data_IF_438672775792
#
_entry.id   IF_438672775792
#
_cell.length_a   1.000
_cell.length_b   1.000
_cell.length_c   1.000
_cell.angle_alpha   90.00
_cell.angle_beta   90.00
_cell.angle_gamma   90.00
#
_symmetry.space_group_name_H-M   'P 1'
#
loop_
_entity.id
_entity.type
_entity.pdbx_description
1 polymer ?
#
# COMPACT_ATOMS: atom_id res chain seq x y z
N UNK A 1 33.78 26.55 16.34
CA UNK A 1 32.53 25.53 16.24
C UNK A 1 32.32 25.20 14.73
N UNK A 2 31.85 24.42 14.15
CA UNK A 2 30.82 24.15 13.16
C UNK A 2 30.16 24.70 12.97
N UNK A 3 29.41 25.39 11.89
CA UNK A 3 28.32 26.38 11.53
C UNK A 3 26.96 25.29 11.69
N UNK A 4 27.17 24.39 11.48
CA UNK A 4 25.69 23.20 11.69
C UNK A 4 25.42 23.26 12.66
N UNK A 5 26.87 23.33 13.79
CA UNK A 5 26.58 22.78 15.11
C UNK A 5 25.64 24.11 15.90
N UNK A 6 26.24 24.91 15.62
CA UNK A 6 25.99 26.06 16.11
C UNK A 6 24.60 26.56 15.75
N UNK A 7 24.05 26.12 14.43
CA UNK A 7 22.80 26.16 14.19
C UNK A 7 21.39 25.35 14.68
N UNK A 8 21.71 24.00 14.99
CA UNK A 8 21.45 22.87 15.98
C UNK A 8 21.06 23.97 17.37
N UNK A 9 22.28 24.33 17.83
CA UNK A 9 22.22 24.93 18.98
C UNK A 9 21.19 26.22 18.92
N UNK A 10 21.02 27.14 18.34
CA UNK A 10 19.77 27.80 17.78
C UNK A 10 18.85 27.64 18.16
N UNK A 11 18.41 26.28 17.29
CA UNK A 11 17.46 25.99 17.47
C UNK A 11 16.84 25.12 19.12
N UNK A 12 17.54 24.58 19.44
CA UNK A 12 17.56 24.19 20.94
C UNK A 12 17.38 25.34 21.97
N UNK A 13 17.91 26.19 22.07
CA UNK A 13 17.67 27.27 22.64
C UNK A 13 16.25 28.02 22.17
N UNK A 14 15.52 28.38 21.05
CA UNK A 14 14.34 28.72 20.57
C UNK A 14 13.36 27.67 21.12
N UNK A 15 13.57 26.00 21.35
CA UNK A 15 12.82 25.47 21.86
C UNK A 15 12.10 25.27 23.21
N UNK A 16 13.52 25.56 23.65
CA UNK A 16 13.62 25.51 25.15
C UNK A 16 13.17 26.79 25.66
N UNK A 17 13.23 27.80 25.17
CA UNK A 17 12.55 29.16 25.97
C UNK A 17 11.97 30.15 25.34
N UNK A 18 11.34 29.38 24.10
CA UNK A 18 10.73 30.45 23.18
C UNK A 18 11.13 31.25 22.33
N UNK A 19 10.54 32.53 22.63
CA UNK A 19 10.83 33.71 22.03
C UNK A 19 12.17 34.56 23.00
N UNK A 20 13.78 34.17 22.19
CA UNK A 20 14.74 34.64 22.75
C UNK A 20 15.38 36.14 21.64
N UNK A 21 16.00 37.28 22.11
CA UNK A 21 16.50 38.23 21.12
C UNK A 21 17.81 37.44 20.65
N UNK A 22 17.93 38.32 19.37
CA UNK A 22 19.28 37.83 18.72
C UNK A 22 20.50 38.60 19.13
N UNK A 23 20.47 39.13 20.29
CA UNK A 23 21.45 39.54 20.68
C UNK A 23 21.74 38.19 21.88
N UNK A 24 20.90 38.02 22.58
CA UNK A 24 20.83 36.78 23.65
C UNK A 24 21.46 35.65 23.40
N UNK A 25 20.95 35.35 22.07
CA UNK A 25 21.35 34.06 20.82
C UNK A 25 23.16 34.43 20.36
N UNK A 26 23.21 35.29 20.61
CA UNK A 26 24.42 35.67 19.59
C UNK A 26 25.62 35.77 20.79
N UNK A 27 25.18 36.05 22.39
CA UNK A 27 25.96 35.97 22.87
C UNK A 27 25.90 34.49 23.33
N UNK A 28 25.30 33.98 23.66
CA UNK A 28 24.97 32.40 24.01
C UNK A 28 25.99 31.25 23.10
N UNK A 29 25.94 31.73 21.99
CA UNK A 29 26.32 31.01 21.03
C UNK A 29 28.00 31.52 20.83
N UNK A 30 28.72 32.39 21.37
CA UNK A 30 29.56 33.13 21.14
C UNK A 30 30.00 33.33 19.34
N UNK A 31 29.00 34.03 18.80
CA UNK A 31 28.60 34.50 17.34
C UNK A 31 27.79 36.12 17.29
N UNK A 32 28.22 36.97 16.17
CA UNK A 32 27.62 37.95 15.77
C UNK A 32 26.15 37.85 15.66
N UNK A 33 25.90 38.47 16.01
CA UNK A 33 24.29 38.51 15.36
C UNK A 33 24.18 38.81 13.94
N UNK A 34 24.89 38.43 12.98
CA UNK A 34 24.51 38.35 11.54
C UNK A 34 24.43 37.07 11.46
N UNK A 35 26.12 36.17 12.07
CA UNK A 35 26.05 34.87 12.16
C UNK A 35 24.76 34.25 12.41
N UNK A 36 23.81 34.89 13.53
CA UNK A 36 22.59 34.35 14.10
C UNK A 36 21.46 34.62 13.03
N UNK A 37 21.90 35.97 11.86
CA UNK A 37 20.71 35.59 10.91
C UNK A 37 21.01 34.40 9.98
N UNK A 38 22.21 33.82 9.67
CA UNK A 38 22.81 32.88 8.79
C UNK A 38 21.98 31.96 8.93
N UNK A 39 22.22 31.85 10.97
CA UNK A 39 22.00 30.03 11.09
C UNK A 39 19.89 29.67 10.80
N UNK A 40 19.56 31.14 10.73
CA UNK A 40 17.90 31.77 10.97
C UNK A 40 17.73 30.84 9.56
N UNK A 41 18.49 31.68 8.45
CA UNK A 41 18.74 31.21 7.11
C UNK A 41 18.96 29.86 6.15
N UNK A 42 19.24 29.25 7.70
CA UNK A 42 19.53 27.78 7.29
C UNK A 42 19.02 26.66 7.36
N UNK A 43 18.56 27.25 8.95
CA UNK A 43 17.66 26.30 9.73
C UNK A 43 16.03 26.38 8.64
N UNK A 44 15.40 27.14 8.10
CA UNK A 44 14.49 27.75 7.23
C UNK A 44 14.63 27.34 5.97
N UNK A 45 15.95 26.61 5.54
CA UNK A 45 16.41 26.31 4.22
C UNK A 45 15.98 24.29 4.52
N UNK A 46 16.30 24.11 5.99
CA UNK A 46 16.08 23.02 6.56
C UNK A 46 14.51 22.48 6.28
N UNK A 47 13.70 23.40 6.66
CA UNK A 47 12.34 23.50 6.82
C UNK A 47 12.02 23.73 8.21
N UNK A 48 12.59 24.33 8.90
CA UNK A 48 12.40 24.92 10.28
C UNK A 48 12.35 26.64 10.42
N UNK A 49 10.99 27.21 10.74
CA UNK A 49 10.99 28.55 10.28
C UNK A 49 11.11 29.26 11.46
N UNK A 50 11.43 30.00 11.43
CA UNK A 50 11.81 30.87 12.18
C UNK A 50 11.13 32.02 12.80
N UNK A 51 10.01 32.63 13.30
CA UNK A 51 9.51 33.83 13.27
C UNK A 51 10.51 35.09 13.65
N UNK A 52 10.01 36.23 14.19
CA UNK A 52 10.71 37.22 13.93
C UNK A 52 9.49 38.63 14.68
N UNK A 53 9.83 38.27 16.13
CA UNK A 53 8.56 39.61 16.89
C UNK A 53 9.27 40.77 17.10
N UNK A 54 8.81 41.71 16.55
CA UNK A 54 9.14 42.70 16.84
C UNK A 54 9.09 44.01 18.05
N UNK A 55 10.22 44.99 19.07
CA UNK A 55 9.16 45.21 20.07
C UNK A 55 10.03 45.40 21.01
N UNK A 56 10.02 45.86 22.24
CA UNK A 56 10.81 45.69 23.66
C UNK A 56 10.85 43.90 24.55
N UNK A 57 9.96 43.69 23.76
CA UNK A 57 9.98 42.00 23.89
C UNK A 57 10.10 41.29 22.69
N UNK A 58 10.66 41.80 21.76
CA UNK A 58 10.91 40.69 20.52
C UNK A 58 11.74 39.88 20.50
N UNK A 59 12.17 38.93 19.79
CA UNK A 59 13.01 38.08 19.39
C UNK A 59 12.78 37.02 18.32
N UNK A 60 13.73 36.00 18.08
CA UNK A 60 13.28 34.95 17.50
C UNK A 60 12.73 33.65 17.87
N UNK A 61 11.63 33.37 17.77
CA UNK A 61 10.70 32.26 18.20
C UNK A 61 10.66 31.00 16.99
N UNK A 62 10.60 29.56 17.56
CA UNK A 62 10.29 28.56 16.78
C UNK A 62 8.75 28.74 15.88
N UNK A 63 8.48 29.03 14.23
CA UNK A 63 7.27 29.14 14.31
C UNK A 63 6.73 27.25 14.61
N UNK A 64 5.70 27.47 14.73
CA UNK A 64 5.29 26.32 14.51
C UNK A 64 4.20 25.92 13.43
N UNK A 65 5.12 25.40 12.57
CA UNK A 65 5.09 24.98 10.68
C UNK A 65 4.23 24.39 10.20
N UNK A 66 3.81 23.77 11.37
CA UNK A 66 1.71 22.98 11.30
C UNK A 66 0.98 23.27 12.28
N UNK A 67 0.37 25.03 12.09
CA UNK A 67 -0.55 24.99 12.80
C UNK A 67 -1.83 24.54 12.45
N UNK A 68 -2.16 22.84 13.06
CA UNK A 68 -3.25 22.08 12.76
C UNK A 68 -4.24 23.41 13.40
N UNK A 69 -4.19 23.78 14.43
CA UNK A 69 -5.89 23.97 14.16
C UNK A 69 -6.15 25.40 12.86
N UNK A 70 -5.25 25.83 12.27
CA UNK A 70 -5.30 26.33 10.79
C UNK A 70 -5.93 25.61 9.65
N UNK A 71 -5.13 23.56 9.99
CA UNK A 71 -5.62 23.18 9.02
C UNK A 71 -7.39 22.39 9.72
N UNK A 72 -7.84 22.63 10.41
CA UNK A 72 -9.11 22.11 10.91
C UNK A 72 -8.94 20.94 11.33
N UNK A 73 -7.79 20.24 11.45
CA UNK A 73 -7.68 19.07 11.73
C UNK A 73 -8.33 18.33 13.02
N UNK A 74 -9.50 17.51 13.17
CA UNK A 74 -9.88 16.80 14.83
C UNK A 74 -9.29 16.04 15.27
N UNK A 75 -9.46 15.19 16.36
CA UNK A 75 -9.05 14.21 16.95
C UNK A 75 -9.04 12.88 16.31
N UNK A 76 -9.88 12.57 15.86
CA UNK A 76 -10.59 11.51 14.99
C UNK A 76 -9.71 11.01 13.86
N UNK A 77 -9.65 11.94 12.43
CA UNK A 77 -8.17 12.48 12.11
C UNK A 77 -7.59 12.35 12.07
N UNK A 78 -6.47 12.67 13.27
CA UNK A 78 -5.19 12.10 14.17
C UNK A 78 -5.30 10.87 14.44
N UNK A 79 -6.58 10.44 15.00
CA UNK A 79 -5.97 8.81 15.48
C UNK A 79 -6.50 8.22 14.11
N UNK A 80 -7.43 8.48 13.19
CA UNK A 80 -7.02 7.53 11.57
C UNK A 80 -5.68 7.82 11.19
N UNK A 81 -4.71 8.93 11.13
CA UNK A 81 -3.91 9.05 10.64
C UNK A 81 -3.04 7.92 11.46
N UNK A 82 -3.07 7.79 12.47
CA UNK A 82 -1.97 6.93 13.48
C UNK A 82 -2.21 6.26 13.22
N UNK A 83 -3.57 5.54 13.13
CA UNK A 83 -3.62 3.71 13.25
C UNK A 83 -3.50 3.41 11.65
N UNK A 84 -3.30 4.18 10.66
CA UNK A 84 -2.91 4.13 8.96
C UNK A 84 -1.59 4.20 9.02
N UNK A 85 -1.20 4.97 9.88
CA UNK A 85 1.07 4.96 9.73
C UNK A 85 0.64 3.46 10.49
N UNK A 86 0.77 3.16 11.71
CA UNK A 86 0.83 1.55 11.69
C UNK A 86 0.87 0.17 11.13
N UNK A 87 -0.15 0.56 10.56
CA UNK A 87 -0.52 -0.06 9.53
C UNK A 87 0.15 -0.36 7.97
N UNK A 88 0.54 0.80 7.64
CA UNK A 88 1.61 1.09 6.30
C UNK A 88 2.57 1.04 7.05
N UNK A 89 3.67 1.08 7.74
CA UNK A 89 4.52 0.71 8.64
C UNK A 89 4.86 -0.64 8.63
N UNK A 90 3.68 -1.36 9.13
CA UNK A 90 4.04 -2.82 8.82
C UNK A 90 3.62 -3.41 8.02
N UNK A 91 2.97 -2.54 6.80
CA UNK A 91 2.70 -3.47 5.45
C UNK A 91 3.87 -3.10 4.26
N UNK A 92 3.66 -4.17 3.38
CA UNK A 92 4.49 -3.74 2.37
C UNK A 92 4.68 -3.07 1.64
N UNK A 93 4.15 -1.48 1.90
CA UNK A 93 4.07 -0.34 1.42
C UNK A 93 5.29 -0.11 0.36
N UNK A 94 5.63 0.32 -0.47
CA UNK A 94 6.96 0.53 -1.19
C UNK A 94 7.18 2.38 -0.30
N UNK A 95 6.62 3.05 0.10
CA UNK A 95 6.90 4.10 0.62
C UNK A 95 6.79 4.60 2.09
N UNK A 96 6.86 3.31 2.72
CA UNK A 96 6.01 3.11 4.06
C UNK A 96 7.65 4.20 4.91
N UNK A 97 8.47 4.17 4.58
CA UNK A 97 8.97 5.18 5.50
C UNK A 97 9.02 6.88 5.13
N UNK A 98 8.37 7.03 3.78
CA UNK A 98 8.52 8.05 3.78
C UNK A 98 7.15 8.83 4.00
N UNK A 99 5.95 7.77 3.99
CA UNK A 99 4.60 7.88 4.41
C UNK A 99 4.77 7.96 6.18
N UNK A 100 5.68 7.21 6.83
CA UNK A 100 5.74 7.43 8.32
C UNK A 100 6.40 9.10 8.93
N UNK A 101 7.62 9.74 8.03
CA UNK A 101 8.50 10.61 8.43
C UNK A 101 7.08 12.16 8.20
N UNK A 102 6.22 11.92 7.25
CA UNK A 102 5.48 12.63 7.01
C UNK A 102 3.91 12.49 8.07
N UNK A 103 3.84 11.48 8.93
CA UNK A 103 2.83 11.46 9.19
C UNK A 103 3.45 11.88 10.95
N UNK A 104 4.53 11.65 11.11
CA UNK A 104 5.58 11.58 12.15
C UNK A 104 5.31 13.36 12.44
N UNK A 105 5.58 14.03 11.74
CA UNK A 105 5.48 15.52 11.17
C UNK A 105 4.09 16.31 12.02
N UNK A 106 2.94 15.17 10.81
CA UNK A 106 1.85 15.78 11.39
C UNK A 106 1.51 15.55 13.16
N UNK A 107 1.88 14.04 13.40
CA UNK A 107 1.44 13.94 15.07
C UNK A 107 1.66 14.57 16.20
N UNK A 108 3.21 14.74 15.40
CA UNK A 108 4.28 15.39 16.65
C UNK A 108 3.93 16.85 16.95
N UNK A 109 2.84 17.50 15.79
CA UNK A 109 2.68 19.16 15.72
C UNK A 109 1.16 18.99 16.76
N UNK A 110 0.91 17.83 17.12
CA UNK A 110 -0.56 17.19 18.20
C UNK A 110 0.23 16.98 19.40
N UNK A 111 0.07 17.55 20.19
CA UNK A 111 1.53 17.63 21.44
C UNK A 111 0.83 17.39 22.54
N UNK A 112 -0.85 17.08 22.54
CA UNK A 112 -1.61 16.64 23.79
C UNK A 112 -2.48 15.21 23.54
N UNK A 113 -2.09 14.61 22.33
CA UNK A 113 -2.87 13.20 22.04
C UNK A 113 -2.04 11.85 22.54
N UNK A 114 -2.97 11.62 23.88
CA UNK A 114 -3.02 9.88 23.93
C UNK A 114 -3.50 9.24 23.07
N UNK A 115 -2.67 8.01 22.03
CA UNK A 115 -2.90 7.46 20.88
C UNK A 115 -3.62 6.05 21.74
N UNK A 116 -4.42 5.63 21.33
CA UNK A 116 -4.69 3.76 21.84
C UNK A 116 -3.19 2.91 21.01
N UNK A 117 -2.60 2.13 21.30
CA UNK A 117 -1.93 1.15 20.54
C UNK A 117 -2.68 0.04 19.99
N UNK A 118 -2.08 0.45 18.65
CA UNK A 118 -2.83 -0.44 17.24
C UNK A 118 -1.75 -1.48 16.97
N UNK A 119 -1.47 -2.37 16.81
CA UNK A 119 -0.70 -3.57 15.78
C UNK A 119 -1.61 -4.06 14.91
N UNK A 120 -0.24 -3.89 13.92
CA UNK A 120 -0.79 -4.55 12.39
C UNK A 120 0.11 -6.33 12.36
N UNK A 121 -0.42 -7.21 12.29
CA UNK A 121 0.82 -8.37 11.61
C UNK A 121 0.53 -8.84 10.03
N UNK A 122 1.23 -7.94 9.24
CA UNK A 122 1.42 -8.09 8.12
C UNK A 122 1.84 -9.62 7.88
N UNK A 123 1.96 -10.57 6.49
CA UNK A 123 2.55 -10.78 6.20
C UNK A 123 4.31 -10.17 5.31
N UNK A 124 5.24 -10.42 6.31
CA UNK A 124 5.97 -9.63 5.78
C UNK A 124 6.93 -10.37 4.47
N UNK A 125 7.47 -9.43 3.64
CA UNK A 125 8.38 -9.66 2.36
C UNK A 125 9.86 -9.56 2.84
N UNK A 126 10.44 -10.42 1.93
CA UNK A 126 12.28 -10.12 2.48
C UNK A 126 12.34 -8.73 2.32
N UNK A 127 13.59 -8.25 2.41
CA UNK A 127 14.01 -6.55 1.85
C UNK A 127 14.18 -6.48 0.67
N UNK A 128 15.22 -7.73 0.27
CA UNK A 128 15.71 -7.39 -1.32
C UNK A 128 14.07 -7.52 -2.07
N UNK A 129 13.07 -8.31 -2.15
CA UNK A 129 11.94 -8.01 -2.30
C UNK A 129 11.37 -6.63 -3.36
N UNK A 130 11.46 -6.10 -1.49
CA UNK A 130 10.45 -4.66 -1.31
C UNK A 130 11.59 -3.96 -1.81
N UNK A 131 12.78 -3.73 -2.14
CA UNK A 131 13.68 -2.63 -2.65
C UNK A 131 13.52 -3.33 -4.14
N UNK A 132 13.43 -4.63 -4.73
CA UNK A 132 13.05 -4.65 -6.01
C UNK A 132 11.91 -4.15 -6.49
N UNK A 133 11.02 -4.69 -5.45
CA UNK A 133 9.61 -3.85 -6.00
C UNK A 133 9.46 -2.57 -6.19
N UNK A 134 9.86 -1.72 -5.03
CA UNK A 134 10.05 0.29 -5.54
C UNK A 134 11.08 0.34 -6.67
N UNK A 135 11.84 0.06 -7.12
CA UNK A 135 12.51 0.19 -8.12
C UNK A 135 11.60 0.05 -9.60
N UNK A 136 10.90 -1.01 -9.46
CA UNK A 136 10.19 -1.62 -10.37
C UNK A 136 8.80 -0.16 -10.33
N UNK A 137 8.18 -0.17 -9.13
CA UNK A 137 7.38 0.64 -9.25
C UNK A 137 7.74 2.38 -9.37
N UNK A 138 9.02 2.88 -9.13
CA UNK A 138 8.65 4.08 -10.06
C UNK A 138 9.32 3.97 -11.43
N UNK A 139 9.91 2.97 -11.90
CA UNK A 139 9.79 2.91 -13.61
C UNK A 139 8.47 2.43 -14.27
N UNK A 140 7.46 1.70 -13.75
CA UNK A 140 6.55 1.51 -14.51
C UNK A 140 5.23 2.81 -13.87
N UNK A 141 5.34 3.51 -12.95
CA UNK A 141 4.70 4.86 -12.91
C UNK A 141 5.61 5.56 -13.66
N UNK A 142 6.22 5.69 -14.29
CA UNK A 142 7.13 6.57 -15.22
C UNK A 142 6.62 6.41 -16.39
N UNK A 143 6.78 5.00 -17.03
CA UNK A 143 6.17 4.37 -18.21
C UNK A 143 5.03 4.81 -18.42
N UNK A 144 3.94 4.48 -17.34
CA UNK A 144 2.55 4.87 -17.24
C UNK A 144 2.00 6.48 -17.29
N UNK A 145 2.65 7.00 -16.94
CA UNK A 145 2.82 8.53 -16.82
C UNK A 145 3.07 9.14 -18.63
N UNK A 146 3.97 8.60 -18.97
CA UNK A 146 4.63 9.06 -20.67
C UNK A 146 4.09 8.16 -21.40
N UNK A 147 2.74 6.60 -21.10
CA UNK A 147 2.15 6.15 -21.97
C UNK A 147 3.45 5.25 -23.22
N UNK A 148 4.24 4.93 -22.06
CA UNK A 148 5.47 4.06 -22.65
C UNK A 148 5.03 2.74 -22.43
N UNK A 149 5.62 1.65 -23.48
CA UNK A 149 5.67 0.46 -23.24
C UNK A 149 6.57 0.12 -22.78
N UNK A 150 5.94 -1.36 -22.29
CA UNK A 150 7.53 -2.11 -21.03
C UNK A 150 7.43 -3.34 -21.84
N UNK A 151 8.65 -3.87 -21.81
CA UNK A 151 8.94 -4.79 -22.39
C UNK A 151 10.06 -5.74 -21.11
N UNK A 152 9.41 -7.06 -21.27
CA UNK A 152 9.84 -7.99 -19.60
C UNK A 152 9.63 -9.02 -19.78
N UNK A 153 10.57 -9.94 -19.15
CA UNK A 153 10.97 -11.02 -19.11
C UNK A 153 9.85 -11.37 -17.47
N UNK A 154 8.80 -11.97 -17.99
CA UNK A 154 7.75 -12.57 -16.94
C UNK A 154 7.45 -14.03 -16.61
N UNK A 155 7.55 -14.59 -15.17
CA UNK A 155 7.56 -15.98 -15.14
C UNK A 155 5.91 -15.94 -14.44
N UNK A 156 5.23 -16.83 -15.11
CA UNK A 156 3.69 -17.07 -15.14
C UNK A 156 3.55 -18.28 -13.87
N UNK A 157 2.85 -18.03 -12.81
CA UNK A 157 2.55 -19.06 -11.51
C UNK A 157 2.25 -20.42 -12.60
N UNK A 158 2.66 -21.46 -12.04
CA UNK A 158 2.74 -22.69 -12.56
C UNK A 158 4.12 -23.11 -13.83
N UNK A 159 4.63 -21.69 -14.22
CA UNK A 159 5.28 -22.20 -15.28
C UNK A 159 7.13 -22.00 -14.34
N UNK A 160 8.08 -22.82 -15.16
CA UNK A 160 9.40 -23.28 -14.53
C UNK A 160 9.78 -21.48 -14.70
N UNK A 161 10.99 -20.90 -14.21
CA UNK A 161 11.79 -19.79 -15.02
C UNK A 161 12.34 -20.60 -16.07
N UNK A 162 12.41 -21.47 -16.65
CA UNK A 162 12.79 -21.58 -17.86
C UNK A 162 12.27 -21.30 -18.63
N UNK A 163 10.86 -21.85 -18.61
CA UNK A 163 9.86 -21.40 -19.99
C UNK A 163 9.32 -19.99 -19.55
N UNK A 164 10.22 -18.90 -19.18
CA UNK A 164 9.95 -17.53 -19.03
C UNK A 164 9.28 -17.09 -20.37
N UNK A 165 8.59 -16.20 -20.66
CA UNK A 165 7.67 -15.56 -21.90
C UNK A 165 8.31 -13.93 -21.73
N UNK A 166 9.00 -13.24 -22.91
CA UNK A 166 8.82 -12.01 -22.81
C UNK A 166 7.77 -11.55 -23.55
N UNK A 167 7.04 -10.35 -22.91
CA UNK A 167 5.91 -9.69 -22.93
C UNK A 167 6.23 -8.34 -23.25
N UNK A 168 5.48 -7.73 -24.13
CA UNK A 168 5.36 -6.62 -25.07
C UNK A 168 3.81 -5.96 -24.23
N UNK A 169 3.73 -4.89 -22.97
CA UNK A 169 2.76 -4.58 -22.13
C UNK A 169 2.56 -2.84 -22.26
N UNK A 170 1.29 -2.45 -22.73
CA UNK A 170 0.91 -1.17 -22.82
C UNK A 170 0.69 -0.79 -21.01
N UNK A 171 1.16 -0.42 -19.81
CA UNK A 171 0.99 -0.43 -18.73
C UNK A 171 -0.07 0.67 -18.28
N UNK A 172 -1.30 0.61 -17.98
CA UNK A 172 -2.32 1.29 -17.65
C UNK A 172 -2.19 1.55 -16.23
N UNK A 173 -2.24 0.94 -15.20
CA UNK A 173 -2.16 1.38 -13.67
C UNK A 173 -1.36 -0.05 -12.88
N UNK A 174 -1.27 0.80 -11.66
CA UNK A 174 -0.94 0.18 -10.70
C UNK A 174 -1.46 -0.62 -9.08
N UNK A 175 -1.31 -1.29 -8.81
CA UNK A 175 -2.54 -1.86 -7.49
C UNK A 175 -1.75 -2.42 -6.52
N UNK A 176 -2.26 -2.76 -5.29
CA UNK A 176 -1.51 -3.74 -3.95
C UNK A 176 -3.27 -4.59 -4.55
N UNK A 177 -3.00 -5.91 -3.94
CA UNK A 177 -3.74 -7.05 -3.19
C UNK A 177 -3.03 -7.71 -2.81
N UNK A 178 -3.27 -7.75 -1.34
CA UNK A 178 -2.92 -8.84 -0.25
C UNK A 178 -1.75 -8.74 0.36
N UNK A 179 -1.10 -7.30 -0.08
CA UNK A 179 0.59 -6.24 0.03
C UNK A 179 1.18 -7.21 -1.17
N UNK A 180 0.72 -7.44 -2.13
CA UNK A 180 1.79 -7.59 -3.22
C UNK A 180 1.22 -6.57 -4.31
N UNK A 181 1.96 -6.12 -4.72
CA UNK A 181 2.20 -5.07 -5.87
C UNK A 181 2.14 -5.32 -7.49
N UNK A 182 0.86 -5.33 -7.96
CA UNK A 182 0.55 -5.34 -9.14
C UNK A 182 0.78 -4.45 -10.41
N UNK A 183 0.70 -4.69 -11.90
CA UNK A 183 0.37 -3.71 -12.66
C UNK A 183 -0.58 -4.34 -13.68
N UNK A 184 -1.16 -3.67 -14.10
CA UNK A 184 -2.30 -4.02 -14.80
C UNK A 184 -2.23 -3.36 -16.26
N UNK A 185 -2.24 -3.76 -17.56
CA UNK A 185 -2.01 -3.39 -18.97
C UNK A 185 -2.46 -4.50 -20.21
N UNK A 186 -2.07 -3.84 -21.20
CA UNK A 186 -2.42 -4.74 -22.46
C UNK A 186 -1.30 -5.49 -22.97
N UNK A 187 -1.61 -6.48 -22.60
CA UNK A 187 -0.62 -7.13 -23.20
C UNK A 187 -0.75 -8.00 -24.68
N UNK A 188 0.54 -7.69 -25.79
CA UNK A 188 0.53 -7.92 -26.85
C UNK A 188 0.63 -9.04 -27.23
N UNK A 189 1.09 -10.03 -26.35
CA UNK A 189 1.07 -11.58 -26.59
C UNK A 189 0.16 -12.21 -26.41
N UNK A 190 -0.56 -11.76 -25.58
CA UNK A 190 -1.93 -12.44 -25.07
C UNK A 190 -3.30 -11.53 -26.04
N UNK A 191 -3.49 -10.24 -26.54
CA UNK A 191 -4.25 -9.46 -27.03
C UNK A 191 -5.30 -9.23 -26.19
N UNK A 192 -4.54 -8.92 -24.78
CA UNK A 192 -5.74 -8.98 -23.52
C UNK A 192 -5.02 -8.07 -22.34
N UNK A 193 -6.03 -7.65 -21.37
CA UNK A 193 -5.79 -7.15 -20.07
C UNK A 193 -4.93 -8.30 -19.36
N UNK A 194 -4.12 -8.03 -18.59
CA UNK A 194 -3.16 -9.14 -17.80
C UNK A 194 -2.78 -8.05 -16.21
N UNK A 195 -2.99 -9.05 -15.64
CA UNK A 195 -1.86 -8.40 -14.47
C UNK A 195 -0.49 -8.99 -14.19
N UNK A 196 0.41 -8.15 -13.67
CA UNK A 196 1.67 -8.56 -13.70
C UNK A 196 2.11 -8.28 -12.00
N UNK A 197 2.40 -9.36 -11.45
CA UNK A 197 2.68 -9.12 -9.70
C UNK A 197 4.45 -8.70 -10.17
N UNK A 198 4.80 -7.71 -9.29
CA UNK A 198 6.47 -7.16 -9.60
C UNK A 198 7.10 -7.95 -9.22
N UNK A 199 6.98 -9.36 -8.16
CA UNK A 199 8.01 -10.45 -7.89
C UNK A 199 8.88 -10.95 -8.81
N UNK A 200 7.78 -11.12 -10.13
CA UNK A 200 7.71 -12.13 -11.03
C UNK A 200 8.88 -11.17 -12.30
N UNK A 201 8.92 -10.32 -11.95
CA UNK A 201 9.55 -9.54 -12.83
C UNK A 201 10.94 -9.96 -13.24
N UNK A 202 11.37 -10.49 -13.97
CA UNK A 202 12.92 -10.86 -14.07
C UNK A 202 13.71 -10.05 -14.70
N UNK A 203 13.53 -8.92 -15.57
CA UNK A 203 14.10 -8.24 -15.96
C UNK A 203 13.13 -7.14 -16.78
N UNK A 204 13.19 -6.30 -17.11
CA UNK A 204 12.36 -5.21 -18.03
C UNK A 204 13.18 -3.44 -18.65
N UNK A 205 12.77 -3.34 -19.80
CA UNK A 205 13.04 -2.22 -20.23
C UNK A 205 12.09 -1.47 -20.75
N UNK A 206 12.08 0.06 -20.50
CA UNK A 206 10.60 0.72 -21.08
C UNK A 206 11.25 1.22 -22.56
N UNK A 207 10.39 0.90 -23.40
CA UNK A 207 10.60 0.83 -24.85
C UNK A 207 10.26 2.44 -25.30
N UNK A 208 11.04 3.16 -26.06
CA UNK A 208 10.59 4.87 -26.70
C UNK A 208 9.17 4.34 -27.64
N UNK A 209 8.68 3.61 -27.90
CA UNK A 209 7.25 3.41 -28.18
C UNK A 209 6.10 3.90 -27.64
N UNK A 210 5.21 4.61 -27.85
CA UNK A 210 4.30 5.14 -27.20
C UNK A 210 2.98 4.50 -27.79
N UNK A 211 1.47 4.48 -26.68
CA UNK A 211 0.68 3.45 -26.96
C UNK A 211 -0.59 4.25 -26.71
N UNK A 212 -1.50 4.23 -27.25
CA UNK A 212 -3.31 4.82 -26.91
C UNK A 212 -3.61 3.77 -26.22
N UNK A 213 -4.42 4.08 -25.39
CA UNK A 213 -5.64 3.28 -24.30
C UNK A 213 -7.17 3.10 -25.58
N UNK A 214 -7.33 2.57 -26.08
CA UNK A 214 -8.07 2.01 -26.81
C UNK A 214 -9.22 1.40 -26.94
N UNK A 215 -8.77 0.90 -25.62
CA UNK A 215 -9.99 -0.41 -24.87
C UNK A 215 -10.61 0.43 -23.53
N UNK A 216 -11.92 0.44 -23.68
CA UNK A 216 -12.69 0.89 -22.46
C UNK A 216 -12.44 -0.26 -21.28
N UNK A 217 -11.67 -0.20 -20.45
CA UNK A 217 -11.26 -1.07 -19.07
C UNK A 217 -11.82 -0.43 -18.32
N UNK A 218 -12.85 -1.32 -17.50
CA UNK A 218 -13.11 -0.75 -16.52
C UNK A 218 -12.13 -1.41 -15.49
N UNK A 219 -11.27 -1.11 -14.06
CA UNK A 219 -10.75 -1.88 -13.62
C UNK A 219 -11.36 -1.94 -12.22
N UNK A 220 -11.95 -0.93 -11.64
CA UNK A 220 -13.22 -1.23 -10.71
C UNK A 220 -14.09 -2.15 -10.75
N UNK A 221 -14.74 -2.51 -12.03
CA UNK A 221 -15.77 -3.35 -12.22
C UNK A 221 -15.09 -4.72 -12.00
N UNK A 222 -13.97 -4.93 -12.59
CA UNK A 222 -13.69 -6.57 -12.86
C UNK A 222 -12.46 -7.02 -11.74
N UNK A 223 -12.30 -6.13 -11.10
CA UNK A 223 -11.77 -6.61 -9.74
C UNK A 223 -13.13 -6.39 -8.73
N UNK A 224 -13.95 -5.48 -8.40
CA UNK A 224 -15.38 -5.69 -7.92
C UNK A 224 -16.16 -7.19 -8.46
N UNK A 225 -15.91 -7.70 -9.52
CA UNK A 225 -16.99 -9.56 -10.21
C UNK A 225 -15.81 -10.33 -9.92
N UNK A 226 -14.27 -10.45 -9.26
CA UNK A 226 -13.32 -11.44 -9.44
C UNK A 226 -13.16 -11.61 -7.68
N UNK A 227 -12.89 -12.50 -7.43
CA UNK A 227 -12.65 -13.34 -6.09
C UNK A 227 -10.80 -13.00 -5.78
N UNK A 228 -9.99 -12.78 -6.67
CA UNK A 228 -8.83 -12.42 -6.64
C UNK A 228 -8.75 -11.64 -7.59
N UNK A 229 -7.09 -12.02 -7.97
CA UNK A 229 -6.51 -11.28 -9.56
C UNK A 229 -7.06 -11.72 -10.78
N UNK A 230 -7.19 -13.21 -11.07
CA UNK A 230 -7.68 -13.60 -12.18
C UNK A 230 -8.92 -12.87 -13.01
N UNK A 231 -8.38 -12.52 -13.76
CA UNK A 231 -9.96 -12.26 -14.74
C UNK A 231 -10.26 -13.20 -16.20
N UNK A 232 -10.64 -14.40 -15.81
CA UNK A 232 -11.01 -15.27 -16.21
C UNK A 232 -12.51 -15.37 -16.56
N UNK A 233 -13.21 -16.28 -17.31
CA UNK A 233 -14.53 -16.12 -17.42
C UNK A 233 -15.45 -16.19 -15.80
N UNK A 234 -16.80 -15.86 -15.68
CA UNK A 234 -17.12 -15.75 -14.69
C UNK A 234 -17.64 -16.90 -14.26
N UNK A 235 -17.98 -17.87 -12.77
CA UNK A 235 -18.59 -18.70 -12.76
C UNK A 235 -19.86 -18.56 -11.83
N UNK A 236 -21.13 -19.45 -11.92
CA UNK A 236 -22.10 -19.14 -11.15
C UNK A 236 -21.70 -20.44 -9.58
N UNK A 237 -21.47 -19.99 -8.71
CA UNK A 237 -20.66 -20.65 -7.33
C UNK A 237 -22.13 -20.79 -6.76
N UNK A 238 -22.24 -21.82 -5.89
CA UNK A 238 -23.07 -22.15 -5.12
C UNK A 238 -22.47 -23.00 -4.12
N UNK A 239 -22.48 -23.11 -2.74
CA UNK A 239 -21.40 -23.72 -2.00
C UNK A 239 -22.47 -24.00 -0.17
N UNK A 240 -22.48 -25.03 -0.19
CA UNK A 240 -23.21 -24.99 1.62
C UNK A 240 -21.83 -25.47 2.63
N UNK A 241 -21.98 -24.68 2.93
CA UNK A 241 -21.16 -23.84 4.76
C UNK A 241 -21.00 -24.09 5.63
N UNK A 242 -20.36 -24.91 6.32
CA UNK A 242 -20.61 -25.51 7.85
C UNK A 242 -19.94 -24.48 8.94
N UNK A 243 -20.24 -24.70 10.18
CA UNK A 243 -19.87 -24.32 11.46
C UNK A 243 -18.01 -24.77 11.63
N UNK A 244 -17.58 -23.84 11.88
CA UNK A 244 -17.41 -22.40 12.20
C UNK A 244 -17.09 -21.61 11.08
N UNK A 245 -16.70 -21.98 9.60
CA UNK A 245 -16.59 -21.48 8.54
C UNK A 245 -17.73 -19.92 7.88
N UNK A 246 -18.77 -20.79 8.39
CA UNK A 246 -20.02 -20.50 8.09
C UNK A 246 -20.27 -18.75 8.75
N UNK A 247 -19.63 -18.48 9.76
CA UNK A 247 -19.57 -17.47 10.33
C UNK A 247 -18.58 -16.39 9.75
N UNK A 248 -17.35 -16.78 9.31
CA UNK A 248 -16.12 -16.12 8.88
C UNK A 248 -16.63 -15.66 7.59
N UNK A 249 -17.51 -16.32 7.02
CA UNK A 249 -18.04 -15.92 5.40
C UNK A 249 -19.83 -14.90 5.76
N UNK A 250 -19.87 -15.12 6.58
CA UNK A 250 -20.61 -14.12 7.10
C UNK A 250 -20.55 -12.69 7.02
N UNK A 251 -19.06 -12.66 7.86
CA UNK A 251 -18.52 -11.69 7.80
C UNK A 251 -17.55 -10.89 6.78
N UNK A 252 -17.50 -11.44 5.53
CA UNK A 252 -17.32 -11.04 4.49
C UNK A 252 -17.79 -10.91 3.24
N UNK A 253 -17.65 -9.40 2.33
CA UNK A 253 -18.11 -9.33 1.46
C UNK A 253 -17.32 -9.88 -0.04
N UNK A 254 -17.07 -10.92 -0.53
CA UNK A 254 -16.05 -11.28 -1.26
C UNK A 254 -16.20 -10.39 -2.91
N UNK A 255 -17.30 -10.42 -3.49
CA UNK A 255 -17.53 -9.52 -4.55
C UNK A 255 -19.05 -9.00 -4.16
N UNK A 256 -19.37 -8.01 -5.21
CA UNK A 256 -20.58 -7.10 -5.31
C UNK A 256 -21.70 -8.14 -5.27
N UNK A 257 -21.81 -9.22 -6.24
CA UNK A 257 -22.96 -9.67 -6.66
C UNK A 257 -22.84 -11.31 -5.68
N UNK A 258 -23.12 -11.26 -4.32
CA UNK A 258 -23.14 -12.65 -3.32
C UNK A 258 -24.44 -12.74 -2.56
N UNK A 259 -24.78 -13.45 -2.27
CA UNK A 259 -25.85 -14.09 -1.43
C UNK A 259 -25.67 -14.89 -0.49
N UNK A 260 -25.67 -15.00 0.58
CA UNK A 260 -26.37 -15.45 2.08
C UNK A 260 -27.31 -15.81 2.38
N UNK A 261 -27.47 -17.49 2.34
CA UNK A 261 -28.83 -17.75 2.76
C UNK A 261 -28.30 -19.04 3.77
N UNK A 262 -29.49 -18.28 4.96
CA UNK A 262 -28.97 -19.36 6.39
C UNK A 262 -30.37 -20.20 6.54
N UNK A 263 -29.69 -21.36 6.29
CA UNK A 263 -30.52 -22.58 6.33
C UNK A 263 -30.72 -23.30 7.85
N UNK A 264 -29.87 -22.98 8.74
CA UNK A 264 -29.76 -22.93 10.36
C UNK A 264 -28.88 -22.20 11.05
N UNK A 265 -28.81 -22.50 11.99
CA UNK A 265 -27.62 -21.71 12.98
C UNK A 265 -26.01 -21.99 12.35
N UNK A 266 -26.00 -22.97 12.10
CA UNK A 266 -24.89 -23.64 11.65
C UNK A 266 -24.55 -23.74 10.42
N UNK A 267 -25.00 -23.91 9.72
CA UNK A 267 -24.96 -24.00 7.81
C UNK A 267 -25.97 -22.69 7.77
N UNK A 268 -24.75 -22.53 6.09
CA UNK A 268 -25.25 -21.53 4.95
C UNK A 268 -24.94 -21.50 3.56
N UNK A 269 -25.86 -21.24 3.03
CA UNK A 269 -26.02 -21.25 0.97
C UNK A 269 -25.37 -20.07 0.80
N UNK A 270 -23.69 -19.88 0.35
CA UNK A 270 -23.31 -18.72 -0.56
C UNK A 270 -23.79 -19.34 -2.01
N UNK A 271 -24.46 -17.88 -2.25
CA UNK A 271 -24.29 -17.99 -4.13
C UNK A 271 -23.52 -16.67 -4.19
N UNK A 272 -22.74 -16.81 -5.23
CA UNK A 272 -22.48 -15.66 -6.52
C UNK A 272 -21.97 -16.20 -7.58
N UNK A 273 -21.73 -14.91 -7.95
CA UNK A 273 -21.23 -14.87 -9.71
C UNK A 273 -19.84 -14.38 -9.85
N UNK A 274 -18.54 -14.40 -9.36
CA UNK A 274 -17.51 -14.68 -9.88
C UNK A 274 -16.52 -15.11 -10.39
N UNK A 275 -15.57 -14.22 -10.78
CA UNK A 275 -14.31 -14.32 -11.52
C UNK A 275 -13.27 -15.45 -10.68
N UNK A 276 -12.10 -15.75 -11.29
CA UNK A 276 -10.79 -16.15 -10.99
C UNK A 276 -10.60 -17.68 -10.12
N UNK A 277 -11.29 -18.57 -11.27
CA UNK A 277 -11.51 -20.26 -11.16
C UNK A 277 -10.60 -20.51 -10.10
N UNK A 278 -9.01 -20.47 -10.21
CA UNK A 278 -7.93 -21.23 -9.35
C UNK A 278 -8.05 -20.80 -7.79
N UNK A 279 -8.45 -19.14 -8.03
CA UNK A 279 -8.40 -18.99 -6.50
C UNK A 279 -9.18 -19.18 -5.75
N UNK A 280 -10.93 -19.51 -6.62
CA UNK A 280 -11.87 -19.86 -5.92
C UNK A 280 -11.54 -21.37 -5.58
N UNK A 281 -11.31 -22.60 -6.28
CA UNK A 281 -10.48 -23.57 -6.09
C UNK A 281 -10.22 -23.91 -4.90
N UNK A 282 -8.92 -23.05 -4.52
CA UNK A 282 -7.64 -23.09 -3.88
C UNK A 282 -8.36 -22.86 -2.06
N UNK A 283 -9.38 -21.85 -2.14
CA UNK A 283 -9.97 -21.36 -1.07
C UNK A 283 -10.76 -22.46 -0.72
N UNK A 284 -11.80 -22.75 -1.58
CA UNK A 284 -12.78 -23.72 -1.44
C UNK A 284 -11.93 -25.58 -0.48
N UNK A 285 -10.74 -25.02 -1.36
CA UNK A 285 -9.67 -26.46 -0.54
C UNK A 285 -9.38 -25.82 0.68
N UNK A 286 -9.37 -24.83 1.20
CA UNK A 286 -8.92 -24.54 2.33
C UNK A 286 -9.44 -24.62 3.64
N UNK A 287 -10.86 -24.99 3.09
CA UNK A 287 -12.02 -24.59 4.04
C UNK A 287 -12.26 -26.34 4.55
N UNK A 288 -11.44 -27.23 4.02
CA UNK A 288 -11.48 -28.52 4.06
C UNK A 288 -12.98 -29.30 4.02
N UNK A 289 -13.14 -30.41 5.21
CA UNK A 289 -14.44 -30.96 4.76
C UNK A 289 -15.93 -29.94 5.36
N UNK A 290 -15.66 -29.02 5.47
CA UNK A 290 -16.74 -27.78 5.90
C UNK A 290 -17.35 -27.21 4.97
N UNK A 291 -17.25 -27.62 3.62
CA UNK A 291 -17.65 -26.63 2.69
C UNK A 291 -18.37 -28.16 1.10
N UNK A 292 -18.93 -27.31 0.70
CA UNK A 292 -19.49 -28.34 0.00
C UNK A 292 -20.05 -27.88 -1.55
N UNK A 293 -19.29 -27.83 -2.20
CA UNK A 293 -19.20 -27.43 -3.49
C UNK A 293 -20.66 -27.63 -4.52
N UNK A 294 -21.90 -27.46 -4.56
CA UNK A 294 -23.32 -27.21 -5.10
C UNK A 294 -23.39 -27.20 -6.44
N UNK A 295 -22.65 -25.82 -7.51
CA UNK A 295 -22.41 -25.84 -8.59
C UNK A 295 -20.78 -24.87 -8.42
N UNK A 296 -20.59 -24.76 -10.12
CA UNK A 296 -20.12 -25.60 -10.66
C UNK A 296 -19.85 -27.15 -10.57
N UNK A 297 -20.49 -28.16 -11.08
CA UNK A 297 -20.23 -29.30 -11.23
C UNK A 297 -18.60 -29.62 -11.45
N UNK A 298 -18.34 -29.10 -12.86
CA UNK A 298 -16.72 -29.13 -12.90
C UNK A 298 -15.60 -28.70 -12.31
N UNK A 299 -16.36 -27.59 -10.41
CA UNK A 299 -15.52 -27.33 -9.44
C UNK A 299 -15.70 -28.77 -8.76
N UNK A 300 -16.67 -29.03 -8.65
CA UNK A 300 -16.67 -30.44 -7.60
C UNK A 300 -16.08 -31.39 -8.42
N UNK A 301 -15.54 -31.64 -9.36
CA UNK A 301 -14.76 -32.51 -9.72
C UNK A 301 -13.31 -32.34 -10.17
N UNK A 302 -13.55 -30.83 -9.69
CA UNK A 302 -11.51 -30.67 -9.78
C UNK A 302 -11.05 -30.44 -7.80
N UNK A 303 -12.01 -30.49 -7.41
CA UNK A 303 -11.99 -30.53 -6.26
C UNK A 303 -11.62 -32.08 -5.53
N UNK A 304 -12.97 -33.04 -6.01
CA UNK A 304 -12.43 -34.33 -6.04
C UNK A 304 -11.19 -34.95 -6.08
N UNK A 305 -10.62 -34.44 -7.53
CA UNK A 305 -9.75 -35.11 -8.19
C UNK A 305 -8.58 -34.77 -7.43
N UNK A 306 -8.58 -32.97 -6.73
CA UNK A 306 -7.70 -32.89 -6.25
C UNK A 306 -7.49 -33.85 -4.78
N UNK A 307 -8.63 -33.88 -3.95
CA UNK A 307 -8.78 -34.43 -2.87
C UNK A 307 -8.06 -35.58 -3.23
N UNK A 308 -8.46 -37.01 -4.06
CA UNK A 308 -7.66 -37.91 -4.63
C UNK A 308 -6.16 -37.75 -4.58
N UNK A 309 -5.29 -36.62 -5.23
CA UNK A 309 -4.27 -36.81 -5.37
C UNK A 309 -3.69 -36.24 -3.57
N UNK A 310 -4.11 -35.66 -2.63
CA UNK A 310 -3.95 -35.55 -1.35
C UNK A 310 -4.05 -36.41 -0.85
N UNK A 311 -4.83 -37.62 -0.64
CA UNK A 311 -5.10 -38.87 -0.12
C UNK A 311 -4.10 -39.69 -0.40
N UNK A 312 -3.34 -39.98 -1.90
CA UNK A 312 -1.77 -40.34 -2.18
C UNK A 312 -0.61 -39.82 -1.56
N UNK A 313 -0.29 -38.67 -1.28
CA UNK A 313 0.52 -38.28 -0.44
C UNK A 313 0.39 -38.81 0.62
N UNK A 314 -0.51 -38.96 1.73
CA UNK A 314 -1.11 -39.73 3.34
C UNK A 314 -0.56 -41.16 3.23
N UNK A 315 -1.19 -41.72 1.96
CA UNK A 315 -1.18 -43.22 2.33
C UNK A 315 -0.54 -44.01 1.37
#
# INVERSE_FOLDING_TARGET
MSRVSNAIKMYMLLQSRGNVKAEDIADILEVSTRMVQEYKDDLEKAGIYIGTKKGRNGGYFLENTLDLKGLGITKNELESLKLATEAIKNGNYPYSNDFEIISSKILNAAKDFNFASYYSKPFLKRKEIIEKEREIWKDINKAIKRKKKIKMSYVSIGEDKRNMKIRVVHPYGVFDYEGSIYFYGYCELRKDIRFFKFSRIISYEILDESFTINIKYDFDKIMNQSFGIYNDNPIDLVLKIHYPISQIVKERQYVIEQSIEELDEYTIIFRAKMKGYKEIKSWVLSMGSLVEVIEPVKLKEDILNEVKKIEKLYT
#
